data_IF_171164731215
#
_entry.id   IF_171164731215
#
_cell.length_a   1.000
_cell.length_b   1.000
_cell.length_c   1.000
_cell.angle_alpha   90.00
_cell.angle_beta   90.00
_cell.angle_gamma   90.00
#
_symmetry.space_group_name_H-M   'P 1'
#
loop_
_entity.id
_entity.type
_entity.pdbx_description
1 polymer ?
#
# COMPACT_ATOMS: atom_id res chain seq x y z
N UNK A 1 27.91 -22.94 -15.59
CA UNK A 1 27.45 -21.52 -15.06
C UNK A 1 27.62 -21.13 -13.60
N UNK A 2 28.70 -20.79 -13.34
CA UNK A 2 28.71 -20.03 -12.43
C UNK A 2 27.36 -19.07 -11.50
N UNK A 3 27.16 -19.12 -10.44
CA UNK A 3 26.20 -18.59 -10.32
C UNK A 3 25.94 -16.86 -10.21
N UNK A 4 27.24 -16.12 -10.62
CA UNK A 4 27.14 -14.57 -11.16
C UNK A 4 26.88 -14.86 -12.44
N UNK A 5 26.46 -15.63 -13.48
CA UNK A 5 26.46 -15.94 -14.67
C UNK A 5 24.50 -16.07 -14.83
N UNK A 6 24.23 -16.41 -13.89
CA UNK A 6 22.57 -17.04 -14.09
C UNK A 6 21.73 -15.82 -13.65
N UNK A 7 22.28 -15.16 -12.39
CA UNK A 7 21.71 -13.62 -12.10
C UNK A 7 21.76 -12.25 -12.82
N UNK A 8 23.27 -12.36 -13.51
CA UNK A 8 23.48 -11.30 -14.40
C UNK A 8 22.29 -11.49 -15.68
N UNK A 9 22.11 -12.91 -16.42
CA UNK A 9 21.55 -13.17 -16.86
C UNK A 9 19.79 -12.65 -16.95
N UNK A 10 19.46 -13.07 -15.86
CA UNK A 10 18.45 -12.16 -15.28
C UNK A 10 18.00 -10.77 -15.05
N UNK A 11 18.98 -10.08 -14.52
CA UNK A 11 19.06 -8.89 -14.49
C UNK A 11 18.91 -8.16 -15.80
N UNK A 12 19.45 -8.78 -16.66
CA UNK A 12 19.85 -8.26 -18.20
C UNK A 12 18.08 -8.37 -18.91
N UNK A 13 17.31 -9.04 -18.54
CA UNK A 13 15.94 -9.24 -18.85
C UNK A 13 14.87 -8.66 -18.23
N UNK A 14 15.07 -8.49 -16.69
CA UNK A 14 14.13 -8.00 -16.48
C UNK A 14 14.45 -6.18 -15.75
N UNK A 15 15.65 -5.58 -15.66
CA UNK A 15 16.07 -3.97 -15.40
C UNK A 15 15.76 -3.43 -16.86
N UNK A 16 15.53 -3.38 -17.55
CA UNK A 16 14.67 -3.16 -18.54
C UNK A 16 13.32 -2.36 -18.91
N UNK A 17 12.42 -3.36 -18.58
CA UNK A 17 10.97 -3.35 -17.98
C UNK A 17 10.89 -2.49 -16.38
N UNK A 18 11.64 -2.69 -15.29
CA UNK A 18 11.77 -2.06 -14.12
C UNK A 18 12.36 -0.18 -14.36
N UNK A 19 13.24 -0.25 -15.52
CA UNK A 19 13.50 1.38 -15.56
C UNK A 19 12.52 2.09 -16.42
N UNK A 20 12.08 0.94 -17.56
CA UNK A 20 10.68 1.68 -18.16
C UNK A 20 9.47 2.10 -17.68
N UNK A 21 9.49 1.24 -16.75
CA UNK A 21 7.80 1.29 -15.69
C UNK A 21 8.23 2.75 -14.92
N UNK A 22 9.28 2.53 -14.22
CA UNK A 22 9.80 3.77 -13.35
C UNK A 22 10.15 4.39 -13.86
N UNK A 23 10.69 5.09 -14.99
CA UNK A 23 10.50 6.48 -15.84
C UNK A 23 9.24 7.01 -16.37
N UNK A 24 8.43 5.68 -16.77
CA UNK A 24 6.74 5.97 -16.95
C UNK A 24 6.15 6.82 -15.78
N UNK A 25 5.95 6.00 -14.85
CA UNK A 25 5.78 6.22 -13.60
C UNK A 25 6.24 7.92 -13.35
N UNK A 26 7.48 8.01 -13.92
CA UNK A 26 7.79 9.37 -12.81
C UNK A 26 7.20 10.57 -13.73
N UNK A 27 6.70 10.18 -14.95
CA UNK A 27 5.77 11.52 -15.69
C UNK A 27 3.95 11.64 -15.08
N UNK A 28 3.85 10.70 -14.66
CA UNK A 28 2.29 10.79 -13.80
C UNK A 28 2.54 10.50 -12.46
N UNK A 29 3.20 10.42 -11.70
CA UNK A 29 3.27 10.11 -10.51
C UNK A 29 4.46 11.39 -9.97
N UNK A 30 4.35 11.63 -8.03
CA UNK A 30 5.65 12.07 -7.24
C UNK A 30 6.80 11.04 -7.29
N UNK A 31 7.66 11.98 -6.47
CA UNK A 31 8.66 10.47 -5.93
C UNK A 31 8.06 9.77 -4.72
N UNK A 32 6.96 10.07 -4.18
CA UNK A 32 6.22 8.69 -3.45
C UNK A 32 6.37 7.66 -4.32
N UNK A 33 5.94 7.20 -5.06
CA UNK A 33 6.39 6.42 -5.93
C UNK A 33 7.21 5.07 -5.80
N UNK A 34 8.33 5.85 -5.06
CA UNK A 34 9.45 4.94 -4.82
C UNK A 34 9.04 3.83 -3.33
N UNK A 35 7.82 4.03 -2.93
CA UNK A 35 7.47 3.58 -1.63
C UNK A 35 6.59 2.49 -2.78
N UNK A 36 5.86 2.40 -3.72
CA UNK A 36 5.49 1.02 -4.26
C UNK A 36 6.40 -0.46 -4.10
N UNK A 37 7.67 -0.12 -4.62
CA UNK A 37 8.46 -1.59 -4.94
C UNK A 37 8.32 -1.62 -2.97
N UNK A 38 8.51 -1.13 -2.21
CA UNK A 38 8.10 -1.15 -0.51
C UNK A 38 7.21 -2.08 -0.08
N UNK A 39 6.06 -1.66 -0.98
CA UNK A 39 4.42 -1.86 -0.52
C UNK A 39 4.76 -3.06 -1.16
N UNK A 40 5.45 -3.73 -2.11
CA UNK A 40 5.07 -4.85 -2.76
C UNK A 40 5.77 -6.13 -2.44
N UNK A 41 7.03 -5.98 -1.39
CA UNK A 41 8.41 -6.79 -0.82
C UNK A 41 7.25 -6.70 0.21
N UNK A 42 7.29 -6.16 1.26
CA UNK A 42 6.46 -6.33 2.20
C UNK A 42 4.96 -7.29 2.51
N UNK A 43 4.19 -6.80 1.16
CA UNK A 43 3.20 -7.58 1.14
C UNK A 43 3.22 -8.91 0.66
N UNK A 44 4.48 -9.43 -0.20
CA UNK A 44 4.90 -10.80 -0.66
C UNK A 44 5.69 -11.11 0.22
N UNK A 45 6.45 -10.24 1.55
CA UNK A 45 7.12 -11.21 2.72
C UNK A 45 8.64 -11.48 1.95
N UNK A 46 9.10 -10.64 1.12
CA UNK A 46 10.78 -10.75 0.10
C UNK A 46 11.43 -9.98 1.21
N UNK A 47 11.76 -10.40 1.43
CA UNK A 47 13.23 -9.55 2.51
C UNK A 47 13.97 -8.76 1.66
N UNK A 48 14.80 -9.65 0.71
CA UNK A 48 16.10 -9.02 0.13
C UNK A 48 16.28 -7.77 -0.25
N UNK A 49 15.33 -7.34 -0.68
CA UNK A 49 15.31 -6.19 -1.78
C UNK A 49 14.65 -4.51 -0.86
N UNK A 50 14.41 -4.87 0.52
CA UNK A 50 14.29 -4.32 1.88
C UNK A 50 15.38 -3.22 1.79
N UNK A 51 16.02 -3.67 2.59
CA UNK A 51 17.42 -2.45 2.25
C UNK A 51 17.60 -1.69 1.88
N UNK A 52 18.08 -2.35 -0.25
CA UNK A 52 17.78 -1.28 -0.68
C UNK A 52 16.73 -0.13 -1.34
N UNK A 53 16.08 -0.37 -1.45
CA UNK A 53 14.49 0.07 -1.27
C UNK A 53 14.29 1.32 -0.49
N UNK A 54 14.54 0.61 1.07
CA UNK A 54 15.01 2.02 1.91
C UNK A 54 15.78 3.06 1.34
N UNK A 55 17.37 2.87 1.48
CA UNK A 55 17.77 3.80 1.33
C UNK A 55 17.90 4.17 -0.36
N UNK A 56 16.89 3.73 -1.33
CA UNK A 56 16.63 4.72 -2.20
C UNK A 56 15.10 5.94 -2.28
N UNK A 57 14.25 5.34 -0.79
CA UNK A 57 13.56 6.18 -0.42
C UNK A 57 13.92 7.48 0.12
N UNK A 58 15.21 7.32 0.86
CA UNK A 58 15.85 7.91 1.72
C UNK A 58 16.49 9.02 1.08
N UNK A 59 17.42 8.48 -0.21
CA UNK A 59 17.92 9.19 -0.98
C UNK A 59 17.38 10.30 -1.93
N UNK A 60 15.89 9.96 -1.91
CA UNK A 60 14.83 10.57 -2.89
C UNK A 60 14.11 11.66 -1.81
N UNK A 61 14.83 12.32 -0.87
CA UNK A 61 13.99 13.11 0.12
C UNK A 61 13.13 12.62 0.55
N UNK A 62 12.20 10.97 0.79
CA UNK A 62 10.82 11.08 1.47
C UNK A 62 11.26 11.24 2.80
N UNK A 63 10.38 11.86 3.45
CA UNK A 63 10.72 11.45 4.86
C UNK A 63 10.23 10.24 5.17
N UNK A 64 11.58 9.57 6.54
CA UNK A 64 11.17 8.33 6.97
C UNK A 64 9.93 7.88 7.48
N UNK A 65 9.22 9.23 8.18
CA UNK A 65 7.80 8.83 8.93
C UNK A 65 6.58 8.71 7.68
N UNK A 66 6.75 9.10 7.20
CA UNK A 66 6.34 8.72 5.64
C UNK A 66 6.37 7.10 5.38
N UNK A 67 7.49 6.56 5.13
CA UNK A 67 7.88 5.75 4.72
C UNK A 67 7.47 4.56 5.93
N UNK A 68 7.43 5.02 7.38
CA UNK A 68 6.94 3.97 8.73
C UNK A 68 5.85 4.02 8.56
N UNK A 69 5.01 5.08 8.51
CA UNK A 69 3.51 5.14 8.47
C UNK A 69 2.85 4.20 7.25
N UNK A 70 3.59 3.96 5.95
CA UNK A 70 3.09 3.17 4.68
C UNK A 70 3.69 1.77 5.23
N UNK A 71 4.32 1.48 5.66
CA UNK A 71 4.43 0.05 6.24
C UNK A 71 3.31 -0.46 7.44
N UNK A 72 3.61 0.41 8.04
CA UNK A 72 2.77 -0.12 9.82
C UNK A 72 1.19 -0.14 8.93
N UNK A 73 0.62 0.91 8.38
CA UNK A 73 -0.86 0.54 7.80
C UNK A 73 -0.79 -0.15 6.80
N UNK A 74 0.42 -1.27 6.56
CA UNK A 74 -0.15 -2.61 5.75
C UNK A 74 -0.18 -3.54 6.97
N UNK A 75 -0.10 -3.36 7.93
CA UNK A 75 -0.56 -4.04 9.19
C UNK A 75 -1.85 -5.23 8.84
N UNK A 76 -2.96 -4.16 8.89
CA UNK A 76 -4.68 -4.88 8.41
C UNK A 76 -4.65 -5.35 7.39
N UNK A 77 -3.91 -4.80 6.15
CA UNK A 77 -3.94 -5.90 4.94
C UNK A 77 -3.09 -6.82 4.94
N UNK A 78 -1.88 -7.44 5.47
CA UNK A 78 -0.79 -8.13 5.58
C UNK A 78 -0.67 -9.12 6.44
N UNK A 79 -1.04 -8.79 7.76
CA UNK A 79 -0.93 -9.19 9.07
C UNK A 79 -0.23 -8.59 9.84
N UNK A 80 0.68 -8.55 10.96
CA UNK A 80 1.50 -8.30 12.19
C UNK A 80 2.74 -8.94 11.21
N UNK A 81 2.56 -10.37 11.14
CA UNK A 81 3.86 -11.10 10.72
C UNK A 81 4.67 -10.63 9.38
N UNK A 82 4.10 -10.51 8.51
CA UNK A 82 5.07 -9.87 7.46
C UNK A 82 5.41 -8.35 7.26
N UNK A 83 4.52 -7.33 8.37
CA UNK A 83 4.83 -6.17 9.14
C UNK A 83 6.61 -6.51 9.59
N UNK A 84 6.03 -7.06 10.46
CA UNK A 84 7.31 -6.85 12.14
C UNK A 84 8.46 -8.33 11.02
N UNK A 85 8.33 -8.47 9.93
CA UNK A 85 9.84 -9.14 9.43
C UNK A 85 10.28 -8.07 8.34
N UNK A 86 9.72 -6.94 7.91
CA UNK A 86 10.46 -5.87 7.02
C UNK A 86 10.92 -5.29 8.14
N UNK A 87 10.18 -4.91 9.34
CA UNK A 87 11.21 -3.53 10.22
C UNK A 87 12.19 -4.08 10.52
N UNK A 88 13.15 -4.51 10.76
CA UNK A 88 14.73 -5.16 11.37
C UNK A 88 15.23 -4.74 9.65
N UNK A 89 14.85 -4.63 8.66
CA UNK A 89 15.60 -4.76 7.54
C UNK A 89 16.00 -2.97 7.39
N UNK A 90 14.55 -1.98 7.73
CA UNK A 90 14.32 -0.87 7.42
C UNK A 90 15.22 -0.31 8.59
N UNK A 91 15.10 -0.58 10.25
CA UNK A 91 15.57 0.05 11.09
C UNK A 91 17.20 0.04 11.30
N UNK A 92 17.87 -1.15 10.31
CA UNK A 92 19.01 -1.04 10.29
C UNK A 92 19.70 -0.24 9.20
N UNK A 93 18.95 0.14 8.34
CA UNK A 93 19.22 1.32 7.31
C UNK A 93 18.91 2.60 8.03
N UNK A 94 18.38 2.82 8.54
CA UNK A 94 17.88 4.18 9.85
C UNK A 94 19.36 4.30 10.57
N UNK A 95 19.46 3.03 11.20
CA UNK A 95 21.08 3.13 12.39
C UNK A 95 22.11 3.47 11.51
N UNK A 96 22.70 2.55 10.09
CA UNK A 96 23.78 3.02 9.42
C UNK A 96 23.88 4.30 9.06
N UNK A 97 22.82 5.02 8.77
CA UNK A 97 22.46 6.13 7.80
C UNK A 97 21.84 7.27 8.99
N UNK A 98 22.03 6.68 10.17
CA UNK A 98 22.16 7.66 11.39
C UNK A 98 20.73 8.89 11.39
N UNK A 99 19.66 8.27 10.83
CA UNK A 99 18.00 8.63 10.28
C UNK A 99 17.31 8.55 12.10
N UNK A 100 17.15 9.88 11.89
CA UNK A 100 16.32 10.19 13.80
C UNK A 100 14.50 9.99 12.62
N UNK A 101 14.13 9.79 13.42
CA UNK A 101 12.39 9.67 13.68
C UNK A 101 12.07 9.84 14.41
N UNK A 102 10.85 11.20 14.69
CA UNK A 102 10.07 11.50 16.01
C UNK A 102 9.15 10.36 15.55
N UNK A 103 8.61 10.32 16.87
CA UNK A 103 6.70 9.38 17.25
C UNK A 103 6.04 10.20 15.99
N UNK A 104 5.32 9.33 15.46
CA UNK A 104 3.59 10.11 14.66
C UNK A 104 2.78 10.27 16.07
N UNK A 105 2.24 12.08 15.71
CA UNK A 105 1.16 11.95 16.76
C UNK A 105 -0.06 11.71 16.70
N UNK A 106 -0.68 10.96 17.24
CA UNK A 106 -2.30 10.32 16.30
C UNK A 106 -3.47 11.59 16.77
N UNK A 107 -4.32 11.70 16.18
CA UNK A 107 -5.57 12.51 16.11
C UNK A 107 -6.29 12.06 17.28
N UNK A 108 -7.01 13.09 18.29
CA UNK A 108 -7.76 12.94 19.32
C UNK A 108 -8.78 13.04 18.96
N UNK A 109 -9.35 13.31 17.76
CA UNK A 109 -10.66 13.22 17.51
C UNK A 109 -11.46 12.30 18.19
N UNK A 110 -12.90 12.44 18.81
CA UNK A 110 -13.64 11.73 18.70
C UNK A 110 -14.01 10.96 17.76
N UNK A 111 -14.36 9.45 18.01
CA UNK A 111 -14.85 8.48 16.90
C UNK A 111 -14.23 9.03 15.55
N UNK A 112 -13.26 9.51 15.55
CA UNK A 112 -12.36 9.34 14.10
C UNK A 112 -12.41 8.12 13.24
N UNK A 113 -12.31 6.96 13.79
CA UNK A 113 -12.48 5.72 12.69
C UNK A 113 -13.40 5.46 12.04
N UNK A 114 -14.80 5.61 13.43
CA UNK A 114 -16.42 5.54 13.18
C UNK A 114 -16.61 6.51 11.45
N UNK A 115 -16.15 7.70 11.99
CA UNK A 115 -16.02 9.07 10.33
C UNK A 115 -15.67 8.15 9.47
N UNK A 116 -14.60 8.43 9.30
CA UNK A 116 -13.56 8.03 8.14
C UNK A 116 -14.13 6.51 7.70
N UNK A 117 -13.97 5.51 8.55
CA UNK A 117 -14.66 4.57 7.62
C UNK A 117 -16.26 4.32 7.08
N UNK A 118 -17.29 5.12 7.74
CA UNK A 118 -18.58 6.18 7.05
C UNK A 118 -18.52 6.63 6.02
N UNK A 119 -17.33 7.84 5.90
CA UNK A 119 -17.43 8.45 4.63
C UNK A 119 -17.06 7.71 3.51
N UNK A 120 -15.86 6.84 3.35
CA UNK A 120 -15.08 5.92 2.56
C UNK A 120 -15.94 5.15 2.20
N UNK A 121 -16.74 4.00 3.20
CA UNK A 121 -17.42 2.47 3.13
C UNK A 121 -18.78 2.69 3.61
N UNK A 122 -18.88 3.67 4.16
CA UNK A 122 -20.36 3.33 5.21
C UNK A 122 -20.37 1.97 5.96
N UNK A 123 -21.03 1.21 5.51
CA UNK A 123 -21.57 0.26 6.46
C UNK A 123 -21.81 -1.35 5.30
N UNK A 124 -20.58 -1.06 5.09
CA UNK A 124 -20.73 -2.67 3.89
C UNK A 124 -20.72 -3.24 4.37
N UNK A 125 -19.45 -3.58 5.35
CA UNK A 125 -18.87 -4.89 6.23
C UNK A 125 -19.69 -5.61 6.95
N UNK A 126 -20.17 -4.28 7.86
CA UNK A 126 -21.10 -4.59 8.72
C UNK A 126 -22.31 -5.51 8.40
N UNK A 127 -22.82 -5.21 7.54
CA UNK A 127 -24.09 -5.91 6.68
C UNK A 127 -23.93 -7.28 6.12
N UNK A 128 -22.27 -7.08 5.35
CA UNK A 128 -21.85 -8.65 4.60
C UNK A 128 -21.82 -9.44 6.20
N UNK A 129 -21.16 -9.64 7.16
CA UNK A 129 -20.87 -10.50 8.40
C UNK A 129 -21.98 -10.34 8.91
N UNK A 130 -23.14 -10.15 8.57
CA UNK A 130 -24.31 -9.69 10.42
C UNK A 130 -24.95 -11.22 10.85
N UNK A 131 -24.33 -12.06 9.71
CA UNK A 131 -25.36 -13.72 9.87
C UNK A 131 -23.81 -14.57 10.25
N UNK A 132 -23.22 -14.09 10.41
CA UNK A 132 -21.77 -14.84 11.02
C UNK A 132 -22.29 -15.46 12.66
N UNK A 133 -21.96 -16.82 12.78
CA UNK A 133 -22.19 -17.67 13.91
C UNK A 133 -21.36 -17.21 15.18
N UNK A 134 -21.89 -17.30 16.44
CA UNK A 134 -20.98 -17.08 17.71
C UNK A 134 -20.08 -15.96 17.94
N UNK A 135 -21.54 -14.77 17.35
CA UNK A 135 -21.03 -12.77 17.32
C UNK A 135 -19.86 -12.92 16.74
N UNK A 136 -19.46 -13.70 15.23
CA UNK A 136 -18.42 -13.68 14.48
C UNK A 136 -18.49 -12.25 13.89
N UNK A 137 -19.82 -11.78 13.00
CA UNK A 137 -20.70 -10.93 12.54
C UNK A 137 -20.31 -9.73 13.56
N UNK A 138 -20.06 -9.37 14.44
CA UNK A 138 -20.18 -8.22 15.49
C UNK A 138 -18.48 -7.61 15.54
N UNK A 139 -17.95 -9.20 15.80
CA UNK A 139 -16.10 -8.63 16.20
C UNK A 139 -15.55 -8.30 15.02
N UNK A 140 -15.90 -9.06 13.72
CA UNK A 140 -14.78 -8.46 13.15
C UNK A 140 -15.19 -7.26 12.56
N UNK A 141 -16.46 -6.40 12.02
CA UNK A 141 -16.93 -4.98 11.86
C UNK A 141 -16.07 -4.18 13.04
N UNK A 142 -16.19 -4.61 14.21
CA UNK A 142 -15.60 -3.75 15.42
C UNK A 142 -14.00 -3.70 15.07
N UNK A 143 -13.63 -4.86 15.26
CA UNK A 143 -11.98 -4.93 14.95
C UNK A 143 -11.32 -4.10 13.49
N UNK A 144 -12.80 -4.12 12.49
CA UNK A 144 -12.29 -3.35 11.86
C UNK A 144 -12.21 -1.45 11.75
N UNK A 145 -13.23 -1.44 12.44
CA UNK A 145 -13.01 -0.04 12.84
C UNK A 145 -12.51 0.54 13.69
N UNK A 146 -12.56 -0.23 15.35
CA UNK A 146 -11.53 0.09 16.25
C UNK A 146 -9.72 -0.12 15.91
N UNK A 147 -9.39 -0.91 15.00
CA UNK A 147 -8.07 -1.14 14.68
C UNK A 147 -7.67 -0.91 13.77
N UNK A 148 -8.32 -0.63 12.29
CA UNK A 148 -8.22 -0.29 11.43
C UNK A 148 -8.26 1.35 11.24
N UNK A 149 -9.31 1.60 11.34
CA UNK A 149 -9.14 3.05 11.22
C UNK A 149 -9.05 3.59 12.58
N UNK A 150 -8.94 2.97 14.31
CA UNK A 150 -8.54 3.74 14.88
C UNK A 150 -7.16 3.93 15.34
N UNK A 151 -6.42 2.56 14.73
CA UNK A 151 -4.87 2.80 15.72
C UNK A 151 -4.30 3.00 13.95
N UNK A 152 -4.49 2.84 12.80
CA UNK A 152 -3.49 3.23 11.67
C UNK A 152 -4.16 4.60 11.34
N UNK A 153 -5.87 4.82 10.85
CA UNK A 153 -5.77 6.01 9.99
C UNK A 153 -5.96 7.42 10.54
N UNK A 154 -5.63 7.17 12.37
CA UNK A 154 -5.52 8.57 13.00
C UNK A 154 -3.94 8.81 12.72
N UNK A 155 -2.82 8.40 12.64
CA UNK A 155 -2.16 9.21 12.39
C UNK A 155 -2.14 9.52 11.22
N UNK A 156 -1.63 11.23 11.14
CA UNK A 156 -1.84 12.27 10.27
C UNK A 156 -0.80 12.44 9.52
N UNK A 157 0.26 11.70 9.15
CA UNK A 157 1.45 11.80 8.56
C UNK A 157 1.16 11.64 6.99
N UNK A 158 0.59 10.43 6.75
CA UNK A 158 -0.50 10.26 5.14
C UNK A 158 -1.48 10.62 4.95
N UNK A 159 -2.01 11.48 4.16
CA UNK A 159 -3.32 11.96 3.64
C UNK A 159 -4.54 10.70 3.53
N UNK A 160 -5.49 11.04 3.60
CA UNK A 160 -6.85 10.20 3.51
C UNK A 160 -6.24 9.56 1.94
N UNK A 161 -6.09 10.20 1.36
CA UNK A 161 -5.48 10.10 -0.46
C UNK A 161 -4.57 8.99 -0.14
N UNK A 162 -3.32 9.43 0.03
CA UNK A 162 -2.14 8.58 -0.31
C UNK A 162 -3.05 7.26 0.80
N UNK A 163 -3.13 7.16 1.80
CA UNK A 163 -3.39 6.05 2.47
C UNK A 163 -3.88 4.92 1.56
N UNK A 164 -5.27 5.39 0.83
CA UNK A 164 -6.39 4.85 0.65
C UNK A 164 -5.48 4.14 -1.27
N UNK A 165 -4.55 4.66 -1.58
CA UNK A 165 -3.56 4.60 -2.79
C UNK A 165 -2.90 3.54 -2.40
N UNK A 166 -2.40 3.88 -0.94
CA UNK A 166 -1.19 2.65 -0.62
C UNK A 166 -1.60 1.42 -0.16
N UNK A 167 -2.68 1.54 0.45
CA UNK A 167 -3.62 0.35 0.77
C UNK A 167 -4.22 -0.65 -0.42
N UNK A 168 -4.56 0.15 -1.33
CA UNK A 168 -4.98 -0.35 -2.64
C UNK A 168 -3.96 -1.35 -3.88
N UNK A 169 -2.74 -0.74 -3.69
CA UNK A 169 -1.83 -1.18 -4.02
C UNK A 169 -1.25 -2.62 -3.34
N UNK A 170 -0.87 -2.68 -1.99
CA UNK A 170 -1.09 -3.92 -1.35
C UNK A 170 -2.47 -4.81 -1.65
N UNK A 171 -3.55 -4.65 -1.72
CA UNK A 171 -4.30 -5.43 -2.11
C UNK A 171 -4.51 -5.55 -3.24
N UNK A 172 -4.09 -4.71 -4.42
CA UNK A 172 -3.93 -5.26 -5.80
C UNK A 172 -2.71 -6.35 -5.90
N UNK A 173 -1.68 -5.98 -4.79
CA UNK A 173 -0.20 -7.07 -4.75
C UNK A 173 -0.78 -8.64 -3.82
N UNK A 174 -1.76 -8.62 -3.55
CA UNK A 174 -2.35 -9.77 -3.03
C UNK A 174 -3.24 -10.49 -3.31
N UNK A 175 -3.70 -10.33 -4.44
CA UNK A 175 -5.20 -10.15 -5.63
C UNK A 175 -6.36 -10.22 -4.98
N UNK A 176 -6.96 -9.54 -4.08
CA UNK A 176 -7.65 -9.77 -3.40
C UNK A 176 -9.47 -8.86 -3.97
N UNK A 177 -9.40 -9.63 -4.84
CA UNK A 177 -10.79 -8.91 -5.90
C UNK A 177 -11.97 -8.05 -5.46
N UNK A 178 -12.47 -8.55 -4.21
CA UNK A 178 -13.71 -7.61 -3.42
C UNK A 178 -13.08 -6.36 -2.67
N UNK A 179 -11.74 -6.39 -1.77
CA UNK A 179 -11.25 -5.32 -1.70
C UNK A 179 -10.94 -4.57 -2.94
N UNK A 180 -10.20 -4.93 -3.81
CA UNK A 180 -9.28 -4.01 -4.87
C UNK A 180 -10.61 -3.06 -5.00
N UNK A 181 -11.97 -3.53 -5.71
CA UNK A 181 -13.16 -2.73 -5.92
C UNK A 181 -13.56 -2.10 -4.82
N UNK A 182 -13.74 -2.27 -3.86
CA UNK A 182 -13.86 -0.92 -2.58
C UNK A 182 -13.02 0.07 -2.40
N UNK A 183 -11.47 -0.48 -2.41
CA UNK A 183 -10.52 0.53 -2.64
C UNK A 183 -9.89 1.41 -3.62
N UNK A 184 -10.64 0.89 -5.05
CA UNK A 184 -10.31 1.75 -6.07
C UNK A 184 -11.54 2.61 -6.15
N UNK A 185 -12.77 2.32 -5.78
CA UNK A 185 -13.55 3.42 -5.57
C UNK A 185 -13.52 4.36 -4.34
N UNK A 186 -13.22 3.66 -3.12
CA UNK A 186 -12.75 4.73 -1.88
C UNK A 186 -11.34 5.60 -2.22
N UNK A 187 -10.74 5.34 -2.81
CA UNK A 187 -9.10 6.09 -3.30
C UNK A 187 -9.47 6.81 -4.11
N UNK A 188 -10.80 6.86 -5.19
CA UNK A 188 -10.96 7.63 -5.88
C UNK A 188 -11.82 8.64 -5.36
N UNK A 189 -13.48 8.32 -4.44
CA UNK A 189 -13.41 9.36 -2.95
C UNK A 189 -12.78 9.89 -2.32
N UNK A 190 -11.69 9.58 -1.89
CA UNK A 190 -10.44 10.62 -1.07
C UNK A 190 -10.27 11.48 -2.04
N UNK A 191 -10.09 11.53 -3.17
CA UNK A 191 -9.68 12.94 -4.17
C UNK A 191 -8.53 12.49 -5.17
N UNK A 192 -8.05 10.83 -5.23
CA UNK A 192 -6.61 10.20 -6.32
C UNK A 192 -7.81 10.27 -7.82
N UNK A 193 -7.05 10.54 -8.47
CA UNK A 193 -7.24 10.90 -9.93
C UNK A 193 -7.34 9.15 -10.55
N UNK A 194 -8.19 8.70 -11.46
CA UNK A 194 -7.76 7.41 -12.19
C UNK A 194 -6.62 7.68 -12.85
N UNK A 195 -6.14 8.39 -12.98
CA UNK A 195 -4.77 8.14 -13.71
C UNK A 195 -3.77 8.37 -12.80
N UNK A 196 -3.85 8.75 -11.65
CA UNK A 196 -2.73 8.24 -10.65
C UNK A 196 -3.12 7.14 -10.23
N UNK A 197 -4.19 6.70 -10.29
CA UNK A 197 -4.59 5.06 -9.35
C UNK A 197 -3.93 3.76 -10.90
N UNK A 198 -4.15 4.45 -12.03
CA UNK A 198 -3.92 3.60 -13.03
C UNK A 198 -1.93 3.67 -13.15
N UNK A 199 -1.54 4.30 -13.04
CA UNK A 199 0.19 4.89 -13.12
C UNK A 199 0.67 3.79 -11.83
N UNK A 200 -0.12 4.06 -10.62
CA UNK A 200 0.44 3.75 -9.36
C UNK A 200 0.27 1.76 -9.69
N UNK A 201 -0.65 1.28 -10.24
CA UNK A 201 -0.74 0.29 -10.43
C UNK A 201 0.11 -0.35 -11.86
N UNK A 202 0.25 0.24 -12.57
CA UNK A 202 1.77 0.20 -13.63
C UNK A 202 2.50 0.36 -12.56
N UNK A 203 2.95 0.74 -11.92
CA UNK A 203 4.72 0.63 -10.81
C UNK A 203 4.89 -0.67 -10.18
N UNK A 204 3.91 -1.34 -10.05
CA UNK A 204 3.69 -2.43 -8.92
C UNK A 204 4.03 -3.58 -10.52
N UNK A 205 4.10 -3.17 -11.36
CA UNK A 205 4.28 -4.71 -12.85
C UNK A 205 5.48 -5.50 -12.86
N UNK A 206 6.83 -4.14 -12.52
CA UNK A 206 7.94 -5.39 -12.50
C UNK A 206 7.72 -6.36 -10.91
N UNK A 207 7.25 -6.09 -10.20
CA UNK A 207 7.16 -6.75 -8.77
C UNK A 207 6.42 -8.27 -8.57
N UNK A 208 5.24 -7.81 -8.93
CA UNK A 208 4.18 -8.41 -9.31
C UNK A 208 3.04 -9.27 -10.51
N UNK A 209 3.83 -8.79 -11.45
CA UNK A 209 3.79 -9.50 -13.25
C UNK A 209 2.42 -8.81 -13.71
N UNK A 210 2.40 -8.95 -14.96
CA UNK A 210 1.14 -8.33 -15.84
C UNK A 210 0.10 -8.62 -15.73
N UNK A 211 -0.89 -10.51 -14.89
CA UNK A 211 -1.69 -10.45 -14.59
C UNK A 211 -2.53 -9.65 -13.71
N UNK A 212 -2.32 -9.38 -12.54
CA UNK A 212 -2.16 -8.37 -11.02
C UNK A 212 -2.57 -7.21 -11.64
N UNK A 213 -1.73 -6.56 -12.59
CA UNK A 213 -1.83 -5.37 -12.92
C UNK A 213 -2.84 -4.93 -14.24
N UNK A 214 -3.04 -5.61 -15.02
CA UNK A 214 -4.13 -5.54 -16.10
C UNK A 214 -5.20 -6.02 -15.80
N UNK A 215 -5.43 -6.93 -14.30
CA UNK A 215 -6.74 -6.60 -14.18
C UNK A 215 -7.24 -6.22 -13.35
N UNK A 216 -6.01 -5.29 -12.27
CA UNK A 216 -6.19 -4.09 -11.34
C UNK A 216 -6.52 -2.87 -11.70
N UNK A 217 -5.71 -2.54 -13.08
CA UNK A 217 -6.06 -1.22 -14.28
C UNK A 217 -7.61 -1.41 -14.54
N UNK A 218 -8.21 -2.73 -14.74
CA UNK A 218 -9.33 -2.59 -15.37
C UNK A 218 -10.53 -2.15 -14.42
N UNK A 219 -10.36 -2.67 -13.06
CA UNK A 219 -11.16 -2.48 -11.75
C UNK A 219 -11.36 -1.09 -11.63
N UNK A 220 -9.71 -0.23 -11.65
CA UNK A 220 -9.69 1.09 -11.24
C UNK A 220 -10.57 2.32 -12.44
N UNK A 221 -10.66 1.31 -13.76
CA UNK A 221 -11.15 2.06 -14.62
C UNK A 221 -12.90 2.04 -14.26
N UNK A 222 -13.68 1.20 -14.31
CA UNK A 222 -14.40 0.78 -14.35
C UNK A 222 -15.05 1.14 -13.10
N UNK A 223 -14.47 1.68 -12.05
CA UNK A 223 -14.71 2.16 -10.34
C UNK A 223 -15.00 4.02 -10.73
N UNK A 224 -13.53 4.19 -11.98
CA UNK A 224 -14.01 5.94 -12.17
C UNK A 224 -15.21 6.36 -13.45
N UNK A 225 -15.29 5.44 -14.37
CA UNK A 225 -16.39 5.28 -15.18
C UNK A 225 -17.63 5.38 -14.17
N UNK A 226 -17.64 4.51 -13.19
CA UNK A 226 -18.88 4.67 -12.27
C UNK A 226 -19.18 5.78 -11.53
N UNK A 227 -18.62 6.29 -11.11
CA UNK A 227 -18.37 7.53 -10.21
C UNK A 227 -18.89 8.85 -11.10
N UNK A 228 -18.66 9.07 -12.67
CA UNK A 228 -18.75 10.15 -13.29
C UNK A 228 -20.00 10.20 -14.07
N UNK A 229 -21.03 8.70 -13.95
CA UNK A 229 -22.14 9.22 -14.33
C UNK A 229 -23.50 9.17 -12.99
#
# INVERSE_FOLDING_TARGET
MTDQSVLAGFEHRTNPLVHAVDHAGAMHLTRDRLLIPLIASVCQGVQAPITAQTEAILAAGIDPQVMLEVVYQLTPVVGTLRVAQALPAIQRVFTDQHVAVAAAVPDQAPDFGGQTQAELYGTEIKHLLHDLPDGAGDFIPAALTNHFFNDYYRYGVLSVKDRERYELLALITLNVDFQIKAHARGSLKAGNTESELVWSAIQLLPYIGFPLVINSVHVIHDAATALAE
#
